data_IF_494106371331
#
_entry.id   IF_494106371331
#
_cell.length_a   1.000
_cell.length_b   1.000
_cell.length_c   1.000
_cell.angle_alpha   90.00
_cell.angle_beta   90.00
_cell.angle_gamma   90.00
#
_symmetry.space_group_name_H-M   'P 1'
#
loop_
_entity.id
_entity.type
_entity.pdbx_description
1 polymer ?
#
# COMPACT_ATOMS: atom_id res chain seq x y z
N UNK A 1 -64.92 6.95 -96.93
CA UNK A 1 -64.31 8.11 -97.41
C UNK A 1 -63.48 8.94 -96.86
N UNK A 2 -62.35 9.42 -96.43
CA UNK A 2 -61.53 10.38 -95.52
C UNK A 2 -61.06 9.78 -94.54
N UNK A 3 -60.02 9.54 -94.62
CA UNK A 3 -58.39 10.41 -94.40
C UNK A 3 -58.54 11.22 -93.53
N UNK A 4 -58.09 11.38 -92.19
CA UNK A 4 -56.14 11.37 -91.70
C UNK A 4 -56.45 12.27 -90.89
N UNK A 5 -55.36 12.62 -89.59
CA UNK A 5 -54.16 11.89 -89.39
C UNK A 5 -53.93 12.37 -88.13
N UNK A 6 -52.55 12.13 -87.20
CA UNK A 6 -51.98 10.62 -86.83
C UNK A 6 -51.62 10.79 -85.16
N UNK A 7 -51.15 10.35 -84.50
CA UNK A 7 -49.84 9.66 -83.49
C UNK A 7 -49.59 10.64 -81.95
N UNK A 8 -49.39 10.00 -81.24
CA UNK A 8 -48.19 9.81 -80.57
C UNK A 8 -48.03 8.86 -79.68
N UNK A 9 -47.29 7.39 -79.49
CA UNK A 9 -47.07 6.67 -78.75
C UNK A 9 -46.43 7.38 -77.24
N UNK A 10 -47.88 6.17 -76.26
CA UNK A 10 -46.96 5.02 -75.40
C UNK A 10 -46.12 4.89 -74.43
N UNK A 11 -46.13 4.44 -73.04
CA UNK A 11 -45.44 4.50 -72.26
C UNK A 11 -46.56 4.31 -70.70
N UNK A 12 -46.75 3.03 -70.93
CA UNK A 12 -47.56 2.39 -69.24
C UNK A 12 -46.77 2.46 -68.07
N UNK A 13 -47.69 2.72 -67.12
CA UNK A 13 -47.29 3.10 -65.74
C UNK A 13 -46.65 1.71 -65.27
N UNK A 14 -45.71 1.34 -64.88
CA UNK A 14 -45.02 0.28 -64.29
C UNK A 14 -44.26 1.29 -62.75
N UNK A 15 -44.82 0.05 -61.58
CA UNK A 15 -44.08 1.20 -60.55
C UNK A 15 -42.29 0.96 -59.79
N UNK A 16 -42.35 1.82 -59.39
CA UNK A 16 -40.87 1.97 -58.75
C UNK A 16 -41.56 2.67 -57.16
N UNK A 17 -42.22 1.86 -56.20
CA UNK A 17 -42.44 2.56 -54.67
C UNK A 17 -40.56 2.63 -54.27
N UNK A 18 -39.75 4.04 -54.48
CA UNK A 18 -38.73 4.19 -53.68
C UNK A 18 -39.36 4.37 -51.80
N UNK A 19 -38.97 3.29 -51.38
CA UNK A 19 -38.35 3.19 -50.01
C UNK A 19 -38.05 4.24 -49.23
N UNK A 20 -38.15 5.52 -49.07
CA UNK A 20 -37.34 6.69 -48.00
C UNK A 20 -37.13 5.56 -47.07
N UNK A 21 -35.85 5.94 -46.66
CA UNK A 21 -35.41 5.17 -45.26
C UNK A 21 -36.01 6.39 -44.12
N UNK A 22 -36.75 6.49 -43.23
CA UNK A 22 -37.19 6.89 -42.21
C UNK A 22 -36.02 7.09 -41.27
N UNK A 23 -35.45 8.35 -40.97
CA UNK A 23 -33.80 8.36 -40.14
C UNK A 23 -34.71 7.88 -38.90
N UNK A 24 -33.35 7.18 -37.79
CA UNK A 24 -33.53 6.65 -37.02
C UNK A 24 -33.48 7.57 -35.69
N UNK A 25 -34.07 6.98 -35.04
CA UNK A 25 -34.59 8.25 -33.53
C UNK A 25 -32.67 8.45 -33.29
N UNK A 26 -32.26 9.48 -32.91
CA UNK A 26 -30.97 9.84 -32.54
C UNK A 26 -31.22 9.41 -31.32
N UNK A 27 -30.43 8.37 -30.94
CA UNK A 27 -30.01 7.83 -29.22
C UNK A 27 -29.60 9.00 -28.64
N UNK A 28 -30.54 9.31 -27.56
CA UNK A 28 -30.27 10.86 -26.70
C UNK A 28 -29.28 10.50 -25.87
N UNK A 29 -28.09 11.14 -26.13
CA UNK A 29 -26.89 10.29 -25.19
C UNK A 29 -27.47 10.94 -23.79
N UNK A 30 -27.58 9.48 -23.27
CA UNK A 30 -28.13 10.15 -21.37
C UNK A 30 -26.95 10.99 -21.22
N UNK A 31 -26.94 12.08 -20.18
CA UNK A 31 -25.81 12.72 -19.17
C UNK A 31 -25.23 11.76 -18.39
N UNK A 32 -24.42 11.20 -18.79
CA UNK A 32 -23.43 10.22 -17.85
C UNK A 32 -23.64 10.82 -16.35
N UNK A 33 -22.97 10.25 -15.06
CA UNK A 33 -24.11 10.99 -14.18
C UNK A 33 -21.91 11.68 -13.89
N UNK A 34 -22.33 13.12 -14.12
CA UNK A 34 -21.01 13.41 -13.34
C UNK A 34 -20.92 13.30 -11.67
N UNK A 35 -20.07 12.37 -11.66
CA UNK A 35 -19.53 11.78 -10.50
C UNK A 35 -18.74 13.03 -9.79
N UNK A 36 -19.50 13.60 -9.02
CA UNK A 36 -18.86 14.59 -8.02
C UNK A 36 -17.57 14.07 -7.43
N UNK A 37 -16.47 14.08 -8.25
CA UNK A 37 -15.16 13.81 -7.55
C UNK A 37 -14.80 15.32 -6.40
N UNK A 38 -15.32 14.93 -5.22
CA UNK A 38 -15.04 15.63 -4.06
C UNK A 38 -13.60 15.30 -3.90
N UNK A 39 -13.20 16.43 -4.43
CA UNK A 39 -11.68 16.76 -4.05
C UNK A 39 -11.74 16.28 -2.20
N UNK A 40 -11.39 15.44 -1.68
CA UNK A 40 -11.56 15.21 -0.75
C UNK A 40 -9.65 15.82 -0.70
N UNK A 41 -9.43 16.94 -0.16
CA UNK A 41 -8.29 17.52 -0.03
C UNK A 41 -7.38 16.61 1.44
N UNK A 42 -6.54 15.79 0.45
CA UNK A 42 -5.42 15.14 1.24
C UNK A 42 -5.24 15.72 2.49
N UNK A 43 -5.15 15.60 3.39
CA UNK A 43 -4.65 15.80 4.69
C UNK A 43 -3.25 16.41 4.07
N UNK A 44 -2.32 17.52 4.89
CA UNK A 44 -1.27 17.94 4.94
C UNK A 44 -0.23 16.49 4.69
N UNK A 45 0.69 16.37 4.30
CA UNK A 45 1.49 15.44 4.09
C UNK A 45 2.25 15.48 5.47
N UNK A 46 2.08 14.03 6.41
CA UNK A 46 2.84 13.31 7.63
C UNK A 46 4.07 14.59 7.66
N UNK A 47 4.28 14.98 8.68
CA UNK A 47 5.88 15.94 9.06
C UNK A 47 6.25 14.64 9.50
N UNK A 48 7.63 13.95 8.91
CA UNK A 48 8.53 13.15 9.88
C UNK A 48 8.84 13.82 12.07
N UNK A 49 8.62 14.91 11.89
CA UNK A 49 9.00 15.68 12.67
C UNK A 49 7.84 16.04 13.77
N UNK A 50 6.68 15.27 13.46
CA UNK A 50 5.14 14.97 14.43
C UNK A 50 5.09 13.38 14.44
N UNK A 51 6.37 12.30 14.00
CA UNK A 51 6.21 11.33 14.77
C UNK A 51 7.11 11.07 15.81
N UNK A 52 6.47 10.43 17.36
CA UNK A 52 6.59 10.24 18.65
C UNK A 52 6.63 8.53 18.60
N UNK A 53 7.83 8.33 19.05
CA UNK A 53 8.17 6.57 19.55
C UNK A 53 8.03 6.44 20.67
N UNK A 54 6.91 5.30 20.99
CA UNK A 54 6.73 4.89 22.40
C UNK A 54 7.88 4.21 22.78
N UNK A 55 8.87 4.67 23.52
CA UNK A 55 9.77 3.82 23.36
C UNK A 55 9.92 2.83 25.08
N UNK A 56 9.52 1.94 24.93
CA UNK A 56 9.86 0.99 26.35
C UNK A 56 10.81 1.37 27.23
N UNK A 57 11.85 1.43 27.09
CA UNK A 57 12.99 1.75 27.83
C UNK A 57 14.06 2.17 26.83
N UNK A 58 14.28 3.68 27.70
CA UNK A 58 14.91 4.90 27.63
C UNK A 58 16.45 4.66 27.51
N UNK A 59 16.42 3.85 28.35
CA UNK A 59 18.19 3.09 28.75
C UNK A 59 18.60 2.04 27.32
N UNK A 60 17.93 1.59 26.50
CA UNK A 60 18.27 0.97 25.36
C UNK A 60 18.29 1.68 24.18
N UNK A 61 16.98 2.54 23.81
CA UNK A 61 16.98 3.20 22.61
C UNK A 61 16.48 4.72 23.02
N UNK A 62 16.39 5.91 22.68
CA UNK A 62 16.10 6.91 22.65
C UNK A 62 15.94 7.84 21.15
N UNK A 63 14.66 8.49 21.24
CA UNK A 63 14.40 9.54 19.55
C UNK A 63 15.35 10.38 20.17
N UNK A 64 15.68 11.12 19.05
CA UNK A 64 16.38 12.93 18.78
C UNK A 64 16.05 13.16 17.43
N UNK A 65 14.61 13.74 17.54
CA UNK A 65 14.14 14.04 16.09
C UNK A 65 13.74 13.05 15.61
N UNK A 66 14.11 13.52 14.08
CA UNK A 66 13.83 11.74 13.24
C UNK A 66 14.86 10.18 13.28
N UNK A 67 15.57 10.88 14.13
CA UNK A 67 16.62 9.54 14.67
C UNK A 67 16.41 9.03 16.07
N UNK A 68 15.78 7.75 15.65
CA UNK A 68 15.67 6.26 16.47
C UNK A 68 17.47 6.19 17.04
N UNK A 69 17.61 6.17 18.20
CA UNK A 69 19.00 5.60 18.28
C UNK A 69 19.19 4.46 19.58
N UNK A 70 19.70 3.44 19.28
CA UNK A 70 20.00 2.43 20.12
C UNK A 70 21.35 2.70 20.85
N UNK A 71 21.44 2.44 22.26
CA UNK A 71 22.34 3.21 23.32
C UNK A 71 23.43 1.80 23.04
N UNK A 72 24.27 1.94 24.01
CA UNK A 72 25.70 1.30 24.11
C UNK A 72 25.63 -0.16 24.61
N UNK A 73 24.19 -0.30 24.93
CA UNK A 73 23.80 -1.47 25.70
C UNK A 73 23.52 -2.60 24.53
N UNK A 74 22.73 -3.45 24.21
CA UNK A 74 23.11 -4.65 23.03
C UNK A 74 21.56 -4.78 23.46
N UNK A 75 20.73 -5.51 22.72
CA UNK A 75 19.59 -6.00 23.22
C UNK A 75 18.35 -5.49 22.01
N UNK A 76 17.00 -6.28 22.33
CA UNK A 76 16.05 -5.90 21.26
C UNK A 76 15.42 -4.34 22.15
N UNK A 77 15.31 -3.60 20.88
CA UNK A 77 14.65 -2.48 21.22
C UNK A 77 13.63 -2.15 20.11
N UNK A 78 12.07 -2.64 20.52
CA UNK A 78 11.27 -2.31 19.70
C UNK A 78 10.51 -0.99 19.63
N UNK A 79 10.08 -0.20 18.60
CA UNK A 79 9.90 1.49 18.92
C UNK A 79 8.95 1.26 18.08
N UNK A 80 7.42 1.09 18.61
CA UNK A 80 5.97 1.45 17.79
C UNK A 80 5.99 3.54 17.80
N UNK A 81 5.49 3.90 16.39
CA UNK A 81 5.13 5.30 16.30
C UNK A 81 3.67 5.61 16.42
N UNK A 82 3.71 6.83 17.32
CA UNK A 82 2.30 7.93 16.73
C UNK A 82 2.57 8.56 15.88
N UNK A 83 0.95 8.99 14.68
CA UNK A 83 -0.48 8.68 15.40
C UNK A 83 -0.67 6.84 15.11
N UNK A 84 -1.58 6.65 15.62
CA UNK A 84 -2.33 4.76 14.69
C UNK A 84 -2.74 5.77 13.59
N UNK A 85 -2.67 4.65 12.73
CA UNK A 85 -2.85 4.88 11.20
C UNK A 85 -4.18 3.26 11.02
N UNK A 86 -5.25 4.64 10.56
CA UNK A 86 -7.02 4.08 10.58
C UNK A 86 -7.51 4.32 9.30
N UNK A 87 -6.83 5.08 8.47
CA UNK A 87 -7.41 5.35 7.83
C UNK A 87 -6.20 5.99 6.21
N UNK A 88 -7.03 6.04 4.90
CA UNK A 88 -5.70 6.86 4.32
C UNK A 88 -5.22 6.10 3.53
N UNK A 89 -4.01 6.11 2.61
CA UNK A 89 -2.36 5.79 2.22
C UNK A 89 -1.43 6.10 3.18
N UNK A 90 -1.00 5.51 4.00
CA UNK A 90 -0.16 5.87 4.44
C UNK A 90 1.23 5.31 4.47
N UNK A 91 2.88 6.43 4.09
CA UNK A 91 4.31 5.40 4.05
C UNK A 91 4.88 5.76 5.25
N UNK A 92 5.88 5.00 5.56
CA UNK A 92 6.59 5.30 6.45
C UNK A 92 7.60 4.10 6.63
N UNK A 93 9.10 5.01 6.76
CA UNK A 93 10.24 4.52 6.29
C UNK A 93 11.88 5.54 6.52
N UNK A 94 12.76 5.45 6.10
CA UNK A 94 14.25 5.54 6.44
C UNK A 94 15.11 4.69 5.98
N UNK A 95 16.36 5.17 7.11
CA UNK A 95 17.53 4.49 6.70
C UNK A 95 18.18 3.60 8.24
N UNK A 96 18.15 2.42 7.68
CA UNK A 96 18.77 1.62 9.17
C UNK A 96 20.83 1.90 8.74
N UNK A 97 21.35 2.02 9.93
CA UNK A 97 22.74 2.74 9.74
C UNK A 97 23.54 1.50 11.21
N UNK A 98 24.73 1.40 11.01
CA UNK A 98 25.93 1.01 12.04
C UNK A 98 24.91 -0.49 12.42
N UNK A 99 24.23 -1.60 12.01
CA UNK A 99 23.68 -2.52 12.17
C UNK A 99 24.96 -3.90 11.79
N UNK A 100 25.96 -4.29 12.95
CA UNK A 100 27.18 -5.32 12.34
C UNK A 100 26.44 -6.67 12.10
N UNK A 101 25.31 -7.10 13.66
CA UNK A 101 25.04 -8.28 13.35
C UNK A 101 24.01 -8.66 12.22
N UNK A 102 24.16 -7.63 11.48
CA UNK A 102 22.65 -7.57 10.34
C UNK A 102 21.28 -8.18 11.40
N UNK A 103 20.74 -7.24 11.82
CA UNK A 103 19.60 -7.78 12.41
C UNK A 103 18.83 -6.18 13.12
N UNK A 104 17.76 -5.92 12.12
CA UNK A 104 16.77 -5.29 12.27
C UNK A 104 15.12 -5.76 11.46
N UNK A 105 14.43 -5.06 12.17
CA UNK A 105 13.10 -5.39 11.33
C UNK A 105 12.30 -3.96 11.51
N UNK A 106 11.65 -3.32 10.22
CA UNK A 106 10.57 -2.34 10.04
C UNK A 106 8.85 -3.38 9.44
N UNK A 107 8.10 -2.71 10.33
CA UNK A 107 6.75 -3.21 9.81
C UNK A 107 5.63 -2.70 10.32
N UNK A 108 4.59 -3.14 10.66
CA UNK A 108 3.17 -2.69 11.15
C UNK A 108 2.73 -3.59 12.74
N UNK A 109 2.25 -3.46 13.81
CA UNK A 109 1.85 -3.88 14.43
C UNK A 109 0.28 -3.55 14.52
N UNK A 110 -1.01 -4.23 15.18
CA UNK A 110 -2.30 -3.79 15.60
C UNK A 110 -1.67 -2.89 16.51
N UNK A 111 -2.89 -1.80 16.37
CA UNK A 111 -2.66 -0.55 16.86
C UNK A 111 -2.67 -0.77 18.67
N UNK A 112 -3.20 -1.95 18.86
CA UNK A 112 -3.38 -2.76 20.50
C UNK A 112 -2.08 -3.21 21.09
N UNK A 113 -1.19 -3.27 20.08
CA UNK A 113 0.71 -4.06 20.49
C UNK A 113 1.08 -3.36 21.11
N UNK A 114 1.39 -3.99 22.29
CA UNK A 114 2.47 -3.31 23.55
C UNK A 114 3.80 -3.54 23.28
N UNK A 115 4.95 -3.34 23.13
CA UNK A 115 6.10 -3.95 23.14
C UNK A 115 6.90 -3.54 24.42
N UNK A 116 7.37 -4.54 24.98
CA UNK A 116 8.56 -4.83 26.02
C UNK A 116 9.72 -4.64 25.50
N UNK A 117 10.33 -4.57 27.14
CA UNK A 117 12.01 -3.90 27.11
C UNK A 117 13.13 -5.04 26.60
N UNK A 118 14.02 -5.22 25.94
CA UNK A 118 14.31 -6.54 25.33
C UNK A 118 13.56 -7.56 24.82
N UNK A 119 12.92 -7.02 24.42
CA UNK A 119 11.65 -8.59 24.07
C UNK A 119 11.72 -8.16 22.24
N UNK A 120 11.24 -9.27 21.67
CA UNK A 120 11.04 -9.54 20.30
C UNK A 120 9.56 -8.72 20.01
N UNK A 121 9.70 -8.36 18.86
CA UNK A 121 8.47 -7.57 18.23
C UNK A 121 6.93 -8.75 18.21
N UNK A 122 7.08 -9.96 18.13
CA UNK A 122 6.23 -10.94 18.40
C UNK A 122 6.31 -11.90 20.14
N UNK A 123 7.07 -11.12 20.93
CA UNK A 123 6.81 -11.96 22.33
C UNK A 123 5.36 -11.03 23.16
N UNK A 124 5.31 -12.30 23.82
CA UNK A 124 3.86 -12.21 24.98
C UNK A 124 3.11 -12.40 24.20
N UNK A 125 2.19 -11.56 24.12
CA UNK A 125 0.87 -10.87 23.69
C UNK A 125 0.64 -10.72 21.96
N UNK A 126 2.66 -10.26 21.54
CA UNK A 126 2.21 -9.21 20.10
C UNK A 126 2.51 -10.60 19.41
N UNK A 127 2.71 -12.36 19.12
CA UNK A 127 2.42 -13.15 18.51
C UNK A 127 1.92 -13.31 17.03
N UNK A 128 0.68 -12.18 17.06
CA UNK A 128 -0.26 -12.78 16.38
C UNK A 128 -0.72 -11.09 15.77
N UNK A 129 -0.05 -9.91 16.23
CA UNK A 129 -0.36 -8.35 16.35
C UNK A 129 0.89 -7.47 15.50
N UNK A 130 2.00 -8.68 14.89
CA UNK A 130 2.68 -7.84 14.00
C UNK A 130 2.70 -8.77 12.73
N UNK A 131 3.92 -7.29 11.51
CA UNK A 131 3.88 -8.41 10.28
C UNK A 131 5.54 -7.22 10.48
N UNK A 132 6.05 -8.21 10.25
CA UNK A 132 8.07 -8.06 10.44
C UNK A 132 8.27 -8.12 8.76
N UNK A 133 9.10 -6.91 8.57
CA UNK A 133 10.00 -7.06 7.40
C UNK A 133 11.57 -7.16 7.82
N UNK A 134 12.42 -8.21 7.63
CA UNK A 134 13.38 -8.65 8.46
C UNK A 134 14.23 -7.90 7.68
N UNK A 135 15.82 -7.77 7.86
CA UNK A 135 17.27 -6.89 7.10
C UNK A 135 17.13 -7.87 5.84
N UNK A 136 17.10 -9.67 5.74
CA UNK A 136 17.56 -10.70 5.15
C UNK A 136 16.70 -10.22 3.78
N UNK A 137 15.57 -9.67 3.89
CA UNK A 137 14.67 -10.09 3.28
C UNK A 137 13.23 -10.89 3.08
N UNK A 138 13.52 -11.31 4.25
CA UNK A 138 12.13 -12.32 5.04
C UNK A 138 10.74 -11.45 5.44
N UNK A 139 9.75 -11.69 5.32
CA UNK A 139 8.33 -11.27 5.91
C UNK A 139 7.69 -12.72 6.59
N UNK A 140 7.35 -12.22 8.15
CA UNK A 140 6.52 -13.18 8.89
C UNK A 140 5.49 -12.02 9.68
N UNK A 141 4.25 -12.88 9.61
CA UNK A 141 3.36 -13.23 10.74
C UNK A 141 2.63 -14.11 11.34
N UNK A 142 2.45 -14.19 12.50
CA UNK A 142 2.24 -15.04 14.12
C UNK A 142 3.38 -16.29 13.91
N UNK A 143 4.46 -15.65 14.52
CA UNK A 143 5.99 -16.52 14.82
C UNK A 143 5.60 -18.08 14.66
N UNK A 144 6.51 -18.17 13.52
CA UNK A 144 6.92 -20.08 13.12
C UNK A 144 7.60 -19.82 12.26
N UNK A 145 7.18 -19.28 10.96
CA UNK A 145 7.70 -18.98 9.36
C UNK A 145 7.85 -17.67 9.21
N UNK A 146 9.08 -17.69 8.64
CA UNK A 146 9.47 -16.35 8.22
C UNK A 146 9.73 -16.62 6.46
N UNK A 147 9.17 -15.75 5.41
CA UNK A 147 8.76 -16.02 4.07
C UNK A 147 9.94 -15.27 3.47
N UNK A 148 10.68 -16.16 2.36
CA UNK A 148 11.71 -15.22 1.81
C UNK A 148 10.62 -14.87 0.71
N UNK A 149 11.38 -14.16 -0.25
CA UNK A 149 11.21 -13.24 -1.46
C UNK A 149 11.46 -11.77 -1.72
N UNK A 150 11.41 -11.01 -0.57
CA UNK A 150 11.66 -9.78 -0.86
C UNK A 150 13.55 -9.42 -0.96
N UNK A 151 13.92 -7.79 -1.47
CA UNK A 151 15.34 -8.15 -1.45
C UNK A 151 15.97 -7.32 0.09
N UNK A 152 16.90 -8.34 0.65
CA UNK A 152 17.83 -7.14 1.54
C UNK A 152 18.07 -5.82 1.54
N UNK A 153 17.88 -5.55 2.74
CA UNK A 153 17.65 -4.15 3.16
C UNK A 153 19.48 -3.88 3.48
N UNK A 154 20.11 -3.70 2.69
CA UNK A 154 21.59 -3.57 2.05
C UNK A 154 21.43 -1.68 2.23
N UNK A 155 21.98 -0.79 2.40
CA UNK A 155 22.63 0.65 1.99
C UNK A 155 21.49 1.16 1.23
N UNK A 156 19.97 0.91 1.43
CA UNK A 156 18.89 1.34 0.57
C UNK A 156 18.16 2.34 1.81
N UNK A 157 17.08 2.77 1.30
CA UNK A 157 16.36 3.36 1.81
C UNK A 157 15.12 2.27 2.21
N UNK A 158 13.97 1.89 3.25
CA UNK A 158 13.13 0.87 3.17
C UNK A 158 12.42 1.53 3.82
N UNK A 159 10.86 1.49 3.27
CA UNK A 159 9.19 1.67 3.58
C UNK A 159 8.58 0.71 3.53
N UNK A 160 7.50 1.06 4.43
CA UNK A 160 6.10 0.43 4.52
C UNK A 160 4.63 1.25 4.16
N UNK A 161 4.27 0.79 3.06
CA UNK A 161 3.00 1.63 2.82
C UNK A 161 1.85 0.95 3.14
N UNK A 162 0.65 1.46 3.60
CA UNK A 162 -0.26 0.49 3.92
C UNK A 162 -1.48 1.42 3.00
N UNK A 163 -2.50 1.10 2.88
CA UNK A 163 -4.01 1.28 2.45
C UNK A 163 -4.91 0.85 2.80
N UNK A 164 -5.34 1.81 3.53
CA UNK A 164 -6.70 1.78 4.83
C UNK A 164 -7.94 1.99 4.35
N UNK A 165 -8.07 2.51 2.62
CA UNK A 165 -8.98 2.94 2.57
C UNK A 165 -9.71 2.12 1.44
N UNK A 166 -9.21 1.04 1.31
CA UNK A 166 -9.61 -0.62 0.75
C UNK A 166 -10.47 -1.73 1.11
N UNK A 167 -11.19 -2.76 1.01
CA UNK A 167 -11.33 -4.04 1.76
C UNK A 167 -10.96 -5.25 0.53
N UNK A 168 -9.99 -5.60 0.76
CA UNK A 168 -9.47 -6.03 1.89
C UNK A 168 -8.41 -4.80 1.98
N UNK A 169 -7.80 -4.01 3.35
CA UNK A 169 -6.88 -3.14 3.82
C UNK A 169 -5.30 -3.68 2.86
N UNK A 170 -4.40 -3.46 2.82
CA UNK A 170 -3.16 -3.69 2.33
C UNK A 170 -1.93 -3.25 2.75
N UNK A 171 -0.87 -3.96 3.18
CA UNK A 171 0.40 -3.54 3.57
C UNK A 171 1.49 -4.03 2.09
N UNK A 172 2.23 -2.91 1.71
CA UNK A 172 3.83 -3.31 0.97
C UNK A 172 4.80 -2.89 1.40
N UNK A 173 6.13 -3.52 1.04
CA UNK A 173 7.03 -3.01 1.37
C UNK A 173 8.05 -2.20 0.05
N UNK A 174 8.85 -1.59 0.56
CA UNK A 174 9.28 -0.77 -0.79
C UNK A 174 11.17 -0.59 -0.26
N UNK A 175 12.05 -1.19 -1.34
CA UNK A 175 13.15 -1.26 -1.22
C UNK A 175 13.64 0.08 -2.13
N UNK A 176 14.75 1.47 -1.77
CA UNK A 176 14.71 2.74 -2.75
C UNK A 176 13.97 3.01 -3.79
N UNK A 177 12.21 2.97 -3.24
CA UNK A 177 10.84 3.24 -3.98
C UNK A 177 10.74 2.02 -4.41
N UNK A 178 11.30 1.25 -4.54
CA UNK A 178 10.68 -0.23 -5.95
C UNK A 178 9.78 -0.83 -5.05
N UNK A 179 8.91 -1.30 -5.35
CA UNK A 179 7.96 -2.35 -4.58
C UNK A 179 8.26 -3.51 -4.65
N UNK A 180 8.49 -4.36 -2.95
CA UNK A 180 9.01 -5.76 -3.34
C UNK A 180 7.63 -6.96 -3.39
N UNK A 181 8.51 -7.79 -3.83
CA UNK A 181 7.38 -9.12 -4.12
C UNK A 181 6.06 -9.92 -3.50
N UNK A 182 6.95 -9.45 -1.82
CA UNK A 182 5.39 -9.84 -0.79
C UNK A 182 4.92 -8.74 -0.54
N UNK A 183 3.77 -9.32 -0.40
CA UNK A 183 2.50 -8.02 0.61
C UNK A 183 1.45 -9.08 1.07
N UNK A 184 1.07 -7.78 1.64
CA UNK A 184 0.18 -8.35 3.16
C UNK A 184 -1.76 -7.78 2.79
N UNK A 185 -2.37 -8.61 3.00
CA UNK A 185 -3.84 -8.17 2.75
C UNK A 185 -4.29 -8.40 3.80
N UNK A 186 -5.93 -7.50 4.48
CA UNK A 186 -6.93 -7.83 5.44
C UNK A 186 -6.01 -7.35 6.66
N UNK A 187 -4.92 -6.57 6.56
CA UNK A 187 -4.13 -5.68 7.72
C UNK A 187 -5.56 -5.16 8.74
N UNK A 188 -5.25 -5.05 10.07
CA UNK A 188 -6.32 -4.51 11.26
C UNK A 188 -6.62 -2.93 10.83
N UNK A 189 -7.93 -2.78 11.17
CA UNK A 189 -8.35 -1.58 11.12
C UNK A 189 -8.01 -0.46 11.26
N UNK A 190 -6.84 -0.81 12.86
CA UNK A 190 -5.98 0.30 12.84
C UNK A 190 -4.66 -0.42 13.49
N UNK A 191 -3.54 0.54 12.90
CA UNK A 191 -2.04 -0.35 12.53
C UNK A 191 -1.28 1.44 13.46
N UNK A 192 -0.46 0.69 13.64
CA UNK A 192 1.04 1.45 14.13
C UNK A 192 2.04 1.08 13.79
N UNK A 193 2.84 1.90 12.87
CA UNK A 193 4.49 1.19 12.37
C UNK A 193 5.29 1.48 13.11
N UNK A 194 6.12 0.34 13.02
CA UNK A 194 6.95 0.01 14.23
C UNK A 194 8.80 -0.34 13.73
N UNK A 195 9.86 0.02 14.58
CA UNK A 195 11.09 -0.84 14.26
C UNK A 195 11.62 -1.38 15.18
N UNK A 196 12.47 -2.66 14.72
CA UNK A 196 13.24 -3.56 16.07
C UNK A 196 14.36 -2.83 15.70
N UNK A 197 15.33 -2.29 16.39
CA UNK A 197 16.93 -1.92 16.57
C UNK A 197 17.40 -3.72 17.62
N UNK A 198 18.77 -3.94 17.20
CA UNK A 198 19.25 -4.55 18.17
C UNK A 198 20.77 -4.28 18.42
N UNK A 199 21.59 -4.03 17.69
CA UNK A 199 23.00 -3.81 17.74
C UNK A 199 23.01 -2.54 18.70
N UNK A 200 24.22 -2.31 19.46
CA UNK A 200 24.87 -1.44 20.41
C UNK A 200 24.85 -0.06 18.99
N UNK A 201 24.52 1.52 19.69
CA UNK A 201 24.60 2.67 18.90
C UNK A 201 24.23 2.45 17.53
N UNK A 202 23.43 1.08 17.28
CA UNK A 202 22.87 1.33 15.59
C UNK A 202 21.66 2.47 15.50
N UNK A 203 21.25 3.07 14.55
CA UNK A 203 19.89 3.87 14.25
C UNK A 203 19.04 3.49 13.11
N UNK A 204 18.21 4.17 13.14
CA UNK A 204 17.11 4.40 12.24
C UNK A 204 16.51 5.82 12.23
N UNK A 205 17.03 6.09 10.97
CA UNK A 205 17.04 7.75 10.28
C UNK A 205 15.48 7.48 9.90
N UNK A 206 14.26 8.24 10.24
CA UNK A 206 12.73 8.63 9.62
C UNK A 206 13.09 9.40 8.82
N UNK A 207 13.13 9.20 7.56
CA UNK A 207 12.72 10.03 6.29
C UNK A 207 11.47 10.09 5.31
N UNK A 208 10.84 9.07 5.85
CA UNK A 208 10.00 9.09 4.95
C UNK A 208 8.59 8.91 6.13
N UNK A 209 7.64 9.73 5.93
CA UNK A 209 6.53 9.68 6.93
C UNK A 209 5.32 10.35 6.12
N UNK A 210 4.67 10.04 5.38
CA UNK A 210 3.31 10.72 4.62
C UNK A 210 2.44 10.32 4.29
N UNK A 211 1.10 11.14 3.92
CA UNK A 211 -0.21 10.78 3.25
C UNK A 211 0.07 10.93 2.17
N UNK A 212 -0.50 9.43 1.39
CA UNK A 212 -0.77 9.42 -0.32
C UNK A 212 -1.80 9.42 -0.90
N UNK A 213 -1.86 10.19 -1.79
CA UNK A 213 -3.20 10.61 -2.13
C UNK A 213 -3.74 9.35 -3.30
N UNK A 214 -2.88 8.63 -3.39
CA UNK A 214 -2.75 7.47 -4.56
C UNK A 214 -1.58 6.56 -3.98
N UNK A 215 -2.01 5.23 -4.10
CA UNK A 215 -1.19 3.99 -3.93
C UNK A 215 0.27 3.93 -4.58
N UNK A 216 1.35 3.69 -4.22
CA UNK A 216 2.31 3.51 -4.96
C UNK A 216 2.54 2.26 -5.55
N UNK A 217 1.98 1.25 -4.55
CA UNK A 217 1.89 -0.02 -5.42
C UNK A 217 0.79 0.01 -6.51
N UNK A 218 1.67 -0.89 -7.43
CA UNK A 218 1.22 -1.04 -8.36
C UNK A 218 1.02 -2.96 -8.49
N UNK A 219 1.41 -4.02 -7.89
CA UNK A 219 1.79 -5.17 -7.89
C UNK A 219 3.14 -5.82 -8.69
N UNK A 220 3.81 -6.32 -8.05
CA UNK A 220 5.01 -7.14 -9.15
C UNK A 220 4.85 -8.56 -9.56
N UNK A 221 5.03 -8.60 -11.06
CA UNK A 221 5.08 -9.94 -11.68
C UNK A 221 5.64 -11.07 -10.54
N UNK A 222 5.17 -11.99 -10.72
CA UNK A 222 5.23 -13.48 -9.47
C UNK A 222 5.28 -12.52 -7.95
N UNK A 223 4.75 -11.74 -7.69
CA UNK A 223 4.15 -11.20 -5.96
C UNK A 223 3.88 -12.15 -5.86
N UNK A 224 3.68 -11.96 -4.34
CA UNK A 224 2.63 -13.19 -3.24
C UNK A 224 2.09 -12.08 -2.29
N UNK A 225 1.06 -12.63 -2.38
CA UNK A 225 0.16 -11.67 -1.66
C UNK A 225 -0.21 -12.79 0.15
N UNK A 226 0.12 -12.20 1.41
CA UNK A 226 -0.55 -13.29 2.49
C UNK A 226 -1.76 -12.45 3.35
N UNK A 227 -2.63 -13.07 3.54
CA UNK A 227 -3.54 -12.82 4.40
C UNK A 227 -2.85 -12.67 6.13
N UNK A 228 -3.31 -11.23 6.62
CA UNK A 228 -3.06 -10.90 8.29
C UNK A 228 -4.41 -12.13 9.02
N UNK A 229 -3.49 -12.62 10.16
CA UNK A 229 -4.77 -13.95 10.92
C UNK A 229 -4.52 -15.10 10.04
N UNK A 230 -3.71 -15.60 9.27
CA UNK A 230 -3.67 -16.57 9.27
C UNK A 230 -1.90 -16.93 8.65
N UNK A 231 -1.68 -18.41 9.33
CA UNK A 231 -0.05 -18.56 9.20
C UNK A 231 0.39 -19.00 7.96
N UNK A 232 1.50 -17.95 7.32
CA UNK A 232 2.14 -18.11 5.83
C UNK A 232 3.22 -19.67 6.23
N UNK A 233 3.22 -19.93 4.55
CA UNK A 233 3.98 -21.20 4.81
C UNK A 233 4.88 -20.85 3.77
N UNK A 234 6.23 -21.17 3.46
CA UNK A 234 7.42 -21.27 2.58
C UNK A 234 6.90 -22.46 1.50
N UNK A 235 6.72 -22.09 0.25
CA UNK A 235 6.09 -23.29 -0.78
C UNK A 235 7.84 -24.01 -0.98
#
# INVERSE_FOLDING_TARGET
MSFVQPAVISGDQIGQSVIVPKPLPKEQVKPKPKVLQIQQSVPPSLNPNMIIGIIPNKEHVYQQGIKIIHTDKRGFSTVAFNPIISNGIARFGGFFKRHSSEYFIIGIADSSAVFGSDEYPFDGENEKKTVCYFNDGEISHIFGNSIPGNSRIENKSVSCEVNMNISPRTLTFFNDNQEQRLSVRNIPSSIRFYICLYDKNSSFMINIFENLQYSSAKGVSNGKVFEWGKEWKRE
#
